data_IF_787879609201
#
_entry.id   IF_787879609201
#
_cell.length_a   1.000
_cell.length_b   1.000
_cell.length_c   1.000
_cell.angle_alpha   90.00
_cell.angle_beta   90.00
_cell.angle_gamma   90.00
#
_symmetry.space_group_name_H-M   'P 1'
#
loop_
_entity.id
_entity.type
_entity.pdbx_description
1 polymer ?
#
# COMPACT_ATOMS: atom_id res chain seq x y z
N UNK A 1 1.10 -17.64 49.06
CA UNK A 1 2.18 -16.75 49.44
C UNK A 1 2.91 -17.07 48.37
N UNK A 2 3.62 -16.96 47.36
CA UNK A 2 4.61 -17.15 47.04
C UNK A 2 5.05 -15.81 45.74
N UNK A 3 6.24 -15.25 46.59
CA UNK A 3 6.66 -14.14 45.77
C UNK A 3 7.59 -14.11 44.82
N UNK A 4 7.13 -13.67 43.85
CA UNK A 4 8.04 -14.00 42.05
C UNK A 4 8.79 -12.41 42.24
N UNK A 5 10.70 -12.97 42.33
CA UNK A 5 11.37 -12.06 42.20
C UNK A 5 10.98 -11.06 40.39
N UNK A 6 11.35 -10.31 40.12
CA UNK A 6 11.96 -9.72 38.86
C UNK A 6 13.07 -9.41 39.24
N UNK A 7 13.96 -9.81 38.40
CA UNK A 7 15.34 -9.54 37.89
C UNK A 7 15.12 -8.00 36.67
N UNK A 8 15.56 -6.92 37.36
CA UNK A 8 16.30 -6.05 36.44
C UNK A 8 17.52 -6.12 35.72
N UNK A 9 17.67 -6.47 34.75
CA UNK A 9 18.58 -6.36 34.29
C UNK A 9 19.12 -5.08 32.81
N UNK A 10 19.93 -4.16 33.95
CA UNK A 10 20.41 -2.90 33.43
C UNK A 10 21.27 -3.03 32.56
N UNK A 11 20.96 -2.58 31.39
CA UNK A 11 22.26 -2.65 30.40
C UNK A 11 22.34 -0.95 29.99
N UNK A 12 23.59 -0.64 30.54
CA UNK A 12 24.44 0.65 30.51
C UNK A 12 25.10 0.54 28.94
N UNK A 13 24.45 1.56 28.09
CA UNK A 13 25.11 1.55 26.55
C UNK A 13 25.94 2.56 26.62
N UNK A 14 27.11 1.73 26.23
CA UNK A 14 28.37 2.83 25.82
C UNK A 14 28.07 3.46 24.51
N UNK A 15 28.25 5.12 24.47
CA UNK A 15 28.38 5.80 23.39
C UNK A 15 29.43 6.11 22.89
N UNK A 16 30.16 5.39 21.76
CA UNK A 16 31.73 6.00 21.01
C UNK A 16 30.78 6.34 19.76
N UNK A 17 31.69 8.23 20.45
CA UNK A 17 31.67 9.27 19.41
C UNK A 17 32.66 9.31 18.52
N UNK A 18 32.35 8.86 16.93
CA UNK A 18 33.30 9.09 15.94
C UNK A 18 33.00 10.49 15.44
N UNK A 19 33.92 10.58 15.54
CA UNK A 19 34.52 12.35 14.96
C UNK A 19 35.29 12.03 13.54
N UNK A 20 34.32 12.69 12.60
CA UNK A 20 35.02 12.50 11.35
C UNK A 20 35.89 14.14 11.05
N UNK A 21 37.18 14.34 11.05
CA UNK A 21 37.20 15.45 10.88
C UNK A 21 38.03 15.77 9.23
N UNK A 22 36.86 16.68 8.86
CA UNK A 22 36.78 17.06 7.01
C UNK A 22 38.29 17.86 6.84
N UNK A 23 39.09 17.55 6.14
CA UNK A 23 39.97 17.82 5.18
C UNK A 23 39.17 18.76 4.19
N UNK A 24 39.72 20.05 4.13
CA UNK A 24 39.69 20.91 3.03
C UNK A 24 41.56 21.02 2.36
N UNK A 25 41.52 20.58 1.44
CA UNK A 25 42.48 21.01 0.62
C UNK A 25 41.82 21.97 -0.76
N UNK A 26 42.32 23.38 -0.41
CA UNK A 26 42.11 24.47 -1.76
C UNK A 26 43.57 23.98 -2.16
N UNK A 27 43.24 24.18 -3.86
CA UNK A 27 44.26 24.56 -4.67
C UNK A 27 43.42 25.01 -5.95
N UNK A 28 44.02 26.43 -6.05
CA UNK A 28 43.67 27.20 -7.29
C UNK A 28 44.45 26.28 -8.37
N UNK A 29 44.25 27.38 -9.56
CA UNK A 29 44.54 26.34 -10.60
C UNK A 29 44.23 27.09 -11.70
N UNK A 30 44.00 28.50 -12.48
CA UNK A 30 43.59 28.89 -14.01
C UNK A 30 44.09 27.86 -14.76
N UNK A 31 43.25 27.47 -15.73
CA UNK A 31 43.73 27.33 -17.17
C UNK A 31 42.48 28.06 -18.32
N UNK A 32 42.74 28.48 -18.91
CA UNK A 32 41.62 29.34 -19.88
C UNK A 32 41.72 27.98 -21.44
N UNK A 33 40.32 27.55 -21.97
CA UNK A 33 40.51 26.69 -22.79
C UNK A 33 39.47 27.10 -23.71
N UNK A 34 38.90 27.71 -24.71
CA UNK A 34 37.93 27.84 -25.43
C UNK A 34 37.30 26.93 -26.17
N UNK A 35 35.78 26.28 -26.29
CA UNK A 35 35.48 25.27 -27.33
C UNK A 35 33.73 25.20 -27.00
N UNK A 36 32.98 25.66 -27.59
CA UNK A 36 31.79 24.67 -28.29
C UNK A 36 30.69 24.33 -28.07
N UNK A 37 29.38 25.34 -28.04
CA UNK A 37 28.02 24.30 -27.55
C UNK A 37 27.84 23.06 -27.39
N UNK A 38 27.21 22.85 -26.74
CA UNK A 38 26.63 21.80 -26.82
C UNK A 38 25.34 21.38 -25.68
N UNK A 39 24.31 21.52 -25.83
CA UNK A 39 22.75 21.48 -25.44
C UNK A 39 22.70 20.60 -24.47
N UNK A 40 21.67 22.06 -23.08
CA UNK A 40 21.46 22.31 -21.69
C UNK A 40 20.85 20.83 -21.40
N UNK A 41 21.50 19.66 -20.91
CA UNK A 41 20.83 18.42 -20.47
C UNK A 41 20.87 18.94 -18.39
N UNK A 42 19.63 19.02 -17.87
CA UNK A 42 19.72 18.93 -16.96
C UNK A 42 20.42 17.83 -16.31
N UNK A 43 21.42 18.02 -15.14
CA UNK A 43 21.71 17.24 -14.77
C UNK A 43 21.17 16.51 -13.40
N UNK A 44 20.30 15.80 -13.70
CA UNK A 44 19.48 14.98 -12.87
C UNK A 44 20.29 13.66 -12.22
N UNK A 45 20.01 13.66 -10.95
CA UNK A 45 20.82 12.29 -10.58
C UNK A 45 20.22 10.51 -11.33
N UNK A 46 20.93 9.86 -11.55
CA UNK A 46 20.69 8.44 -12.58
C UNK A 46 19.94 7.69 -11.06
N UNK A 47 19.40 6.52 -11.10
CA UNK A 47 19.23 6.03 -10.36
C UNK A 47 19.30 4.57 -10.68
N UNK A 48 20.13 4.30 -11.77
CA UNK A 48 20.97 3.25 -12.47
C UNK A 48 22.61 3.05 -11.99
N UNK A 49 23.07 2.96 -11.53
CA UNK A 49 24.14 2.91 -10.93
C UNK A 49 25.19 1.38 -10.92
N UNK A 50 25.05 1.22 -12.64
CA UNK A 50 26.01 -0.28 -12.65
C UNK A 50 24.73 -0.71 -13.73
N UNK A 51 25.30 -2.07 -14.11
CA UNK A 51 24.00 -3.19 -15.44
C UNK A 51 23.11 -3.14 -14.47
N UNK A 52 22.52 -2.63 -15.04
CA UNK A 52 20.90 -3.31 -14.74
C UNK A 52 20.51 -3.18 -12.71
N UNK A 53 21.13 -2.14 -12.28
CA UNK A 53 20.88 -1.91 -10.76
C UNK A 53 20.48 -0.86 -10.62
N UNK A 54 18.98 -0.59 -9.84
CA UNK A 54 18.84 0.67 -9.75
C UNK A 54 18.99 1.06 -7.80
N UNK A 55 19.67 1.86 -7.99
CA UNK A 55 19.57 2.19 -6.32
C UNK A 55 19.68 4.03 -6.25
N UNK A 56 19.13 4.78 -4.73
CA UNK A 56 19.12 5.78 -4.43
C UNK A 56 18.24 6.89 -5.21
N UNK A 57 18.41 8.31 -5.35
CA UNK A 57 17.71 9.09 -5.77
C UNK A 57 17.85 9.73 -6.91
N UNK A 58 16.94 10.34 -7.86
CA UNK A 58 16.23 10.53 -8.71
C UNK A 58 16.06 12.09 -8.95
N UNK A 59 16.44 13.02 -9.19
CA UNK A 59 16.30 14.40 -9.39
C UNK A 59 15.50 14.72 -10.43
N UNK A 60 15.92 14.35 -11.76
CA UNK A 60 15.76 14.54 -12.87
C UNK A 60 14.92 13.68 -13.36
N UNK A 61 14.65 13.48 -15.07
CA UNK A 61 13.78 12.36 -15.86
C UNK A 61 14.93 11.35 -16.04
N UNK A 62 14.55 9.95 -16.10
CA UNK A 62 14.93 8.75 -16.29
C UNK A 62 13.92 7.64 -17.10
N UNK A 63 14.25 7.11 -18.17
CA UNK A 63 13.26 6.38 -18.54
C UNK A 63 14.30 5.08 -18.41
N UNK A 64 13.65 4.04 -18.03
CA UNK A 64 14.63 2.52 -18.41
C UNK A 64 14.14 1.50 -19.57
N UNK A 65 14.79 0.76 -19.83
CA UNK A 65 14.60 0.24 -21.21
C UNK A 65 13.72 -1.51 -20.47
N UNK A 66 12.70 -1.77 -21.32
CA UNK A 66 12.02 -2.86 -21.33
C UNK A 66 12.69 -4.00 -20.88
N UNK A 67 13.45 -4.64 -19.62
CA UNK A 67 14.76 -5.46 -19.73
C UNK A 67 13.96 -6.17 -17.98
N UNK A 68 14.85 -6.56 -17.56
CA UNK A 68 15.26 -7.20 -15.89
C UNK A 68 16.37 -5.55 -15.42
N UNK A 69 16.01 -5.75 -14.30
CA UNK A 69 16.92 -4.71 -13.28
C UNK A 69 16.42 -5.30 -11.48
N UNK A 70 17.55 -5.01 -10.78
CA UNK A 70 17.66 -5.16 -9.49
C UNK A 70 17.70 -4.24 -8.57
N UNK A 71 16.39 -4.09 -8.18
CA UNK A 71 16.60 -2.79 -7.12
C UNK A 71 17.20 -3.18 -5.70
N UNK A 72 18.35 -2.73 -5.68
CA UNK A 72 19.27 -2.40 -4.24
C UNK A 72 19.09 -1.51 -3.34
N UNK A 73 18.23 -1.77 -2.59
CA UNK A 73 18.31 -0.88 -1.32
C UNK A 73 16.98 0.21 -1.96
N UNK A 74 16.81 1.45 -1.09
CA UNK A 74 16.02 2.14 -1.67
C UNK A 74 16.35 2.97 -2.65
N UNK A 75 15.18 3.29 -3.48
CA UNK A 75 15.11 4.35 -4.88
C UNK A 75 14.25 4.98 -4.77
N UNK A 76 14.62 6.44 -4.63
CA UNK A 76 13.61 7.49 -4.17
C UNK A 76 13.25 8.35 -5.58
N UNK A 77 12.42 8.76 -5.76
CA UNK A 77 12.20 9.79 -6.82
C UNK A 77 11.65 10.79 -6.37
N UNK A 78 12.89 11.92 -6.69
CA UNK A 78 12.60 12.85 -5.60
C UNK A 78 11.41 14.12 -6.21
N UNK A 79 10.94 15.24 -5.27
CA UNK A 79 10.77 16.10 -5.94
C UNK A 79 11.50 16.75 -7.46
N UNK A 80 10.51 16.70 -8.55
CA UNK A 80 11.05 17.07 -9.87
C UNK A 80 11.26 16.10 -10.48
N UNK A 81 11.59 15.21 -9.86
CA UNK A 81 12.21 13.49 -10.42
C UNK A 81 10.89 13.06 -11.06
N UNK A 82 11.38 11.98 -12.19
CA UNK A 82 10.75 11.43 -13.15
C UNK A 82 10.79 10.46 -13.21
N UNK A 83 10.66 8.94 -13.09
CA UNK A 83 10.95 7.86 -13.75
C UNK A 83 9.92 7.25 -14.61
N UNK A 84 10.14 6.55 -15.94
CA UNK A 84 9.38 6.17 -17.22
C UNK A 84 9.97 4.54 -17.17
N UNK A 85 8.89 3.76 -16.78
CA UNK A 85 9.10 2.32 -16.85
C UNK A 85 8.44 2.01 -18.15
N UNK A 86 8.60 1.12 -19.02
CA UNK A 86 8.40 0.42 -20.17
C UNK A 86 7.87 -0.42 -19.77
N UNK A 87 6.73 -0.53 -20.85
CA UNK A 87 5.84 -2.41 -20.82
C UNK A 87 7.22 -3.82 -20.87
N UNK A 88 6.81 -4.72 -19.99
CA UNK A 88 7.73 -5.32 -20.31
C UNK A 88 8.84 -5.75 -19.30
N UNK A 89 8.79 -4.39 -18.70
CA UNK A 89 10.02 -4.32 -17.66
C UNK A 89 9.89 -5.36 -16.02
N UNK A 90 11.11 -5.96 -16.09
CA UNK A 90 11.04 -6.37 -14.68
C UNK A 90 12.05 -6.13 -13.46
N UNK A 91 10.97 -5.63 -12.28
CA UNK A 91 12.43 -5.18 -11.58
C UNK A 91 12.22 -6.39 -10.00
N UNK A 92 13.10 -6.53 -10.15
CA UNK A 92 13.81 -7.68 -9.00
C UNK A 92 13.95 -7.18 -7.41
N UNK A 93 13.46 -6.64 -6.59
CA UNK A 93 14.32 -6.36 -4.98
C UNK A 93 15.06 -7.49 -4.47
N UNK A 94 15.86 -6.40 -4.19
CA UNK A 94 17.12 -6.96 -3.43
C UNK A 94 16.19 -7.92 -1.78
N UNK A 95 16.28 -9.11 -1.20
CA UNK A 95 15.75 -9.18 0.66
C UNK A 95 15.95 -8.18 1.23
N UNK A 96 14.98 -7.29 2.32
CA UNK A 96 14.97 -6.68 3.13
C UNK A 96 13.67 -5.41 3.56
N UNK A 97 14.05 -4.93 4.36
CA UNK A 97 12.66 -3.68 4.93
C UNK A 97 13.72 -2.40 4.07
N UNK A 98 14.52 -2.14 3.76
CA UNK A 98 15.18 -1.49 3.15
C UNK A 98 15.26 -0.80 1.38
N UNK A 99 14.79 -2.43 0.89
CA UNK A 99 14.22 -2.44 -0.72
C UNK A 99 13.21 -2.04 -0.93
N UNK A 100 12.95 -0.86 -1.34
CA UNK A 100 11.28 -0.18 -1.46
C UNK A 100 11.73 0.53 -2.37
N UNK A 101 10.41 1.06 -3.33
CA UNK A 101 10.19 2.44 -4.63
C UNK A 101 9.23 3.43 -3.28
N UNK A 102 10.19 4.70 -3.54
CA UNK A 102 9.12 5.60 -2.99
C UNK A 102 8.69 6.83 -4.31
N UNK A 103 7.48 7.26 -4.56
CA UNK A 103 7.83 8.45 -4.86
C UNK A 103 7.73 9.20 -3.69
N UNK A 104 8.78 10.69 -3.86
CA UNK A 104 8.00 11.55 -2.76
C UNK A 104 7.31 12.55 -3.84
N UNK A 105 6.64 13.70 -2.80
CA UNK A 105 5.74 14.28 -3.08
C UNK A 105 6.80 15.35 -3.68
N UNK A 106 5.61 15.65 -5.52
CA UNK A 106 6.26 15.90 -6.36
C UNK A 106 7.26 15.06 -7.56
N UNK A 107 7.35 14.52 -6.90
CA UNK A 107 8.22 13.07 -7.54
C UNK A 107 6.95 12.28 -8.60
N UNK A 108 7.41 11.61 -9.75
CA UNK A 108 6.17 11.12 -10.42
C UNK A 108 7.01 9.76 -11.04
N UNK A 109 6.14 8.63 -11.28
CA UNK A 109 6.18 7.15 -11.09
C UNK A 109 5.06 6.98 -13.08
N UNK A 110 5.83 6.89 -14.07
CA UNK A 110 5.02 6.49 -14.93
C UNK A 110 5.38 4.85 -15.17
N UNK A 111 4.69 3.89 -14.37
CA UNK A 111 4.80 2.33 -14.82
C UNK A 111 3.48 2.08 -15.75
N UNK A 112 3.64 2.35 -16.94
CA UNK A 112 2.72 1.89 -17.89
C UNK A 112 2.73 0.89 -18.86
N UNK A 113 2.70 -0.29 -18.61
CA UNK A 113 2.30 -1.45 -19.05
C UNK A 113 1.40 -1.66 -19.86
N UNK A 114 1.62 -3.26 -20.57
CA UNK A 114 -0.02 -3.49 -21.14
C UNK A 114 -0.36 -5.14 -20.56
N UNK A 115 -1.78 -5.43 -21.45
CA UNK A 115 -2.15 -6.80 -21.15
C UNK A 115 -0.79 -7.89 -20.93
N UNK A 116 -0.34 -7.40 -22.58
CA UNK A 116 0.64 -8.72 -22.97
C UNK A 116 1.63 -8.16 -22.52
N UNK A 117 2.44 -6.97 -21.86
CA UNK A 117 3.83 -6.70 -21.27
C UNK A 117 3.44 -6.29 -19.97
N UNK A 118 2.84 -6.82 -18.95
CA UNK A 118 2.75 -5.87 -18.01
C UNK A 118 4.02 -5.41 -17.22
N UNK A 119 4.19 -4.59 -16.15
CA UNK A 119 5.30 -4.16 -15.56
C UNK A 119 5.24 -5.40 -14.24
N UNK A 120 6.25 -6.18 -13.77
CA UNK A 120 6.75 -6.70 -12.57
C UNK A 120 7.66 -6.22 -11.54
N UNK A 121 7.01 -6.22 -10.93
CA UNK A 121 7.82 -5.76 -9.13
C UNK A 121 8.07 -6.71 -8.52
N UNK A 122 9.10 -7.59 -8.04
CA UNK A 122 9.23 -9.01 -7.28
C UNK A 122 10.33 -9.44 -6.38
N UNK A 123 10.36 -10.34 -5.44
CA UNK A 123 11.86 -10.75 -5.25
C UNK A 123 12.53 -11.21 -5.73
N UNK A 124 14.09 -11.07 -5.68
CA UNK A 124 15.16 -11.46 -6.56
C UNK A 124 15.44 -12.35 -5.91
N UNK A 125 15.01 -13.77 -6.11
CA UNK A 125 15.11 -14.83 -5.76
C UNK A 125 14.69 -15.75 -6.48
N UNK A 126 14.77 -17.56 -6.49
CA UNK A 126 14.10 -18.38 -6.42
C UNK A 126 13.15 -19.41 -5.99
N UNK A 127 13.26 -18.46 -5.20
CA UNK A 127 11.87 -19.22 -3.29
C UNK A 127 11.22 -17.97 -2.68
N UNK A 128 10.87 -17.14 -3.41
CA UNK A 128 10.13 -16.06 -2.85
C UNK A 128 9.43 -16.24 -1.55
N UNK A 129 9.27 -15.27 -0.66
CA UNK A 129 8.12 -15.38 0.65
C UNK A 129 7.38 -13.97 0.47
N UNK A 130 6.48 -13.60 1.31
CA UNK A 130 5.73 -12.92 1.77
C UNK A 130 6.87 -11.82 2.49
N UNK A 131 6.90 -11.02 2.66
CA UNK A 131 7.79 -9.78 2.94
C UNK A 131 9.49 -9.48 2.49
N UNK A 132 9.30 -10.14 1.03
CA UNK A 132 10.69 -10.41 1.15
C UNK A 132 11.47 -8.91 0.79
N UNK A 133 10.58 -7.78 0.35
CA UNK A 133 10.83 -6.56 0.02
C UNK A 133 9.94 -5.34 0.22
N UNK A 134 10.63 -4.08 0.62
CA UNK A 134 9.35 -3.04 1.15
C UNK A 134 8.35 -2.93 0.07
N UNK A 135 7.95 -2.87 -1.15
CA UNK A 135 7.03 -2.74 -1.89
C UNK A 135 7.32 -0.84 -2.76
N UNK A 136 6.00 -0.52 -2.78
CA UNK A 136 6.29 0.51 -3.56
C UNK A 136 5.12 1.89 -3.17
N UNK A 137 5.46 2.75 -3.03
CA UNK A 137 5.02 3.81 -1.86
C UNK A 137 5.10 4.66 -2.69
N UNK A 138 3.89 5.82 -2.75
CA UNK A 138 3.59 6.84 -3.77
C UNK A 138 3.09 8.35 -2.64
N UNK A 139 3.69 9.17 -2.54
CA UNK A 139 3.30 10.39 -1.33
C UNK A 139 3.06 11.52 -2.38
N UNK A 140 1.51 11.77 -2.29
CA UNK A 140 1.20 13.17 -2.68
C UNK A 140 0.60 14.09 -1.87
N UNK A 141 -0.06 15.10 -2.43
CA UNK A 141 -0.34 16.47 -1.67
C UNK A 141 -1.79 16.62 -1.34
N UNK A 142 -2.43 15.68 -1.84
CA UNK A 142 -3.84 15.44 -1.83
C UNK A 142 -4.21 15.50 0.21
N UNK A 143 -5.60 16.16 0.40
CA UNK A 143 -5.90 15.66 1.59
C UNK A 143 -5.41 14.41 2.51
N UNK A 144 -5.41 14.91 3.73
CA UNK A 144 -5.52 13.74 4.69
C UNK A 144 -6.19 14.14 5.87
N UNK A 145 -6.39 13.19 7.23
CA UNK A 145 -7.18 13.80 8.64
C UNK A 145 -5.82 13.48 9.78
N UNK A 146 -4.72 14.48 9.95
CA UNK A 146 -3.93 14.47 10.73
C UNK A 146 -2.78 13.37 10.38
N UNK A 147 -2.20 14.04 11.14
CA UNK A 147 -0.56 13.14 11.82
C UNK A 147 -1.17 12.14 12.68
N UNK A 148 -0.29 11.03 12.84
CA UNK A 148 0.38 10.67 14.21
C UNK A 148 0.70 11.72 14.95
N UNK A 149 0.78 12.73 15.69
CA UNK A 149 1.11 13.70 16.21
C UNK A 149 0.22 14.97 16.35
N UNK A 150 -0.22 15.00 15.61
CA UNK A 150 -1.40 16.81 15.52
C UNK A 150 -2.60 16.74 14.05
N UNK A 151 -3.35 17.61 14.02
CA UNK A 151 -4.50 17.67 13.05
C UNK A 151 -3.88 18.21 11.31
N UNK A 152 -2.47 18.26 11.39
CA UNK A 152 -1.98 19.14 10.41
C UNK A 152 -2.39 18.31 9.22
N UNK A 153 -2.39 18.73 7.90
CA UNK A 153 -3.02 18.37 6.62
C UNK A 153 -1.69 17.61 5.56
N UNK A 154 -0.34 17.61 6.99
CA UNK A 154 0.67 16.81 6.53
C UNK A 154 1.20 15.98 7.08
N UNK A 155 1.40 14.33 6.53
CA UNK A 155 2.38 13.89 7.67
C UNK A 155 3.42 13.09 7.30
N UNK A 156 4.33 12.15 7.60
CA UNK A 156 5.61 11.47 7.66
C UNK A 156 5.47 10.48 7.24
N UNK A 157 5.97 10.05 5.93
CA UNK A 157 5.88 8.37 5.80
C UNK A 157 6.00 7.40 7.10
N UNK A 158 5.26 6.08 6.94
CA UNK A 158 6.03 5.50 8.17
C UNK A 158 7.13 4.95 8.33
N UNK A 159 7.60 4.38 7.01
CA UNK A 159 8.91 3.39 7.38
C UNK A 159 10.30 4.52 6.92
N UNK A 160 9.67 5.85 6.44
CA UNK A 160 10.92 6.75 6.48
C UNK A 160 10.24 8.73 6.66
N UNK A 161 10.45 8.58 7.82
CA UNK A 161 10.66 10.00 8.31
C UNK A 161 10.76 11.13 7.48
N UNK A 162 11.57 10.85 6.69
CA UNK A 162 12.48 11.71 6.02
C UNK A 162 11.24 12.34 4.68
N UNK A 163 10.26 12.13 4.39
CA UNK A 163 9.53 12.19 3.29
C UNK A 163 8.20 12.28 4.10
N UNK A 164 7.55 13.58 3.45
CA UNK A 164 6.41 13.84 4.07
C UNK A 164 5.34 13.30 2.78
N UNK A 165 4.01 13.88 3.00
CA UNK A 165 2.93 13.69 2.63
C UNK A 165 1.77 14.33 2.80
N UNK A 166 0.43 14.42 2.07
CA UNK A 166 -0.68 15.19 2.24
C UNK A 166 -0.61 16.58 1.71
N UNK A 167 -1.79 17.76 2.03
CA UNK A 167 -1.43 18.32 1.54
C UNK A 167 -3.48 18.63 1.63
N UNK A 168 -3.31 19.98 0.03
CA UNK A 168 -4.65 20.43 -0.08
C UNK A 168 -5.36 20.53 -1.80
N UNK A 169 -3.86 19.69 -2.02
CA UNK A 169 -4.14 19.70 -4.23
C UNK A 169 -5.17 18.26 -4.33
N UNK A 170 -6.50 18.30 -3.99
CA UNK A 170 -7.16 16.63 -3.92
C UNK A 170 -6.90 15.94 -5.82
N UNK A 171 -6.55 17.25 -6.56
CA UNK A 171 -6.28 16.59 -7.54
C UNK A 171 -4.64 16.69 -7.95
N UNK A 172 -4.04 16.66 -6.81
CA UNK A 172 -2.55 16.23 -6.91
C UNK A 172 -1.96 14.95 -8.53
N UNK A 173 -1.06 14.78 -8.97
CA UNK A 173 -0.31 13.57 -9.80
C UNK A 173 0.55 13.32 -9.64
N UNK A 174 0.90 12.19 -9.11
CA UNK A 174 2.18 11.40 -8.96
C UNK A 174 2.44 10.61 -10.45
N UNK A 175 1.90 10.38 -11.20
CA UNK A 175 2.31 9.76 -12.39
C UNK A 175 0.71 8.59 -12.69
N UNK A 176 1.29 7.74 -12.93
CA UNK A 176 0.43 6.34 -13.65
C UNK A 176 1.26 4.89 -13.41
N UNK A 177 0.33 4.15 -12.81
CA UNK A 177 0.58 2.95 -12.62
C UNK A 177 -0.39 2.05 -13.68
N UNK A 178 -0.04 1.29 -14.27
CA UNK A 178 -1.36 0.89 -15.44
C UNK A 178 -0.74 -0.89 -15.59
N UNK A 179 -1.07 -2.06 -15.59
CA UNK A 179 -0.97 -3.13 -15.73
C UNK A 179 0.66 -3.68 -15.47
N UNK A 180 0.99 -3.75 -13.64
CA UNK A 180 1.59 -3.80 -12.50
C UNK A 180 1.40 -4.95 -11.97
N UNK A 181 2.61 -5.33 -11.56
CA UNK A 181 2.86 -6.69 -10.43
C UNK A 181 3.47 -6.41 -9.44
N UNK A 182 2.64 -6.80 -8.29
CA UNK A 182 3.50 -6.04 -7.21
C UNK A 182 3.77 -7.42 -6.28
N UNK A 183 4.45 -8.23 -5.96
CA UNK A 183 4.64 -9.62 -5.48
C UNK A 183 5.72 -9.79 -4.76
N UNK A 184 5.11 -10.40 -3.43
CA UNK A 184 6.22 -10.23 -2.45
C UNK A 184 6.76 -9.39 -1.23
N UNK A 185 5.71 -8.21 -1.55
CA UNK A 185 6.14 -7.23 -0.79
C UNK A 185 6.02 -7.47 0.86
N UNK A 186 5.58 -6.06 1.35
CA UNK A 186 5.02 -6.06 2.78
C UNK A 186 6.31 -6.36 3.77
N UNK A 187 7.53 -6.06 3.77
CA UNK A 187 8.56 -6.29 4.25
C UNK A 187 8.45 -5.60 6.16
N UNK A 188 8.48 -5.87 7.02
CA UNK A 188 8.35 -5.03 8.18
C UNK A 188 9.58 -4.91 9.37
N UNK A 189 9.74 -4.05 9.79
CA UNK A 189 10.63 -3.64 10.64
C UNK A 189 10.20 -4.02 12.23
N UNK A 190 8.96 -3.50 12.55
CA UNK A 190 8.52 -4.00 13.87
C UNK A 190 7.03 -4.63 13.36
N UNK A 191 6.22 -4.72 14.48
CA UNK A 191 5.02 -4.76 14.42
C UNK A 191 4.29 -3.46 14.07
N UNK A 192 5.21 -2.38 14.01
CA UNK A 192 4.27 -0.97 14.05
C UNK A 192 4.56 -0.35 12.83
N UNK A 193 5.52 -0.94 12.64
CA UNK A 193 6.34 0.07 11.30
C UNK A 193 6.55 -1.45 9.83
N UNK A 194 6.03 -1.06 9.36
CA UNK A 194 5.50 -2.03 8.01
C UNK A 194 5.30 -1.24 6.47
N UNK A 195 5.68 -2.51 5.67
CA UNK A 195 5.04 -2.20 4.15
C UNK A 195 4.07 -2.67 3.73
N UNK A 196 3.25 -2.16 2.67
CA UNK A 196 2.30 -2.72 1.80
C UNK A 196 3.07 -3.55 0.66
N UNK A 197 2.33 -3.82 0.05
CA UNK A 197 2.18 -3.75 -1.18
C UNK A 197 1.89 -3.04 -2.12
N UNK A 198 1.28 -2.22 -2.24
CA UNK A 198 1.31 -0.35 -2.78
C UNK A 198 0.66 0.05 -1.84
N UNK A 199 1.21 1.40 -1.02
CA UNK A 199 1.26 2.33 -0.51
C UNK A 199 0.42 3.85 -0.97
N UNK A 200 -0.85 3.93 -0.70
CA UNK A 200 -0.77 5.93 -1.51
C UNK A 200 -1.02 6.99 -0.38
N UNK A 201 -0.07 7.47 -0.04
CA UNK A 201 -0.30 8.50 1.17
C UNK A 201 -0.39 9.42 0.37
N UNK A 202 -1.71 10.01 0.64
CA UNK A 202 -2.36 11.25 0.40
C UNK A 202 -2.19 11.78 -1.55
N UNK A 203 -2.46 10.66 -2.03
CA UNK A 203 -2.21 10.87 -3.41
C UNK A 203 -3.88 11.59 -3.95
N UNK A 204 -3.35 12.05 -4.82
CA UNK A 204 -4.95 12.86 -5.43
C UNK A 204 -5.45 12.35 -6.66
N UNK A 205 -6.31 13.16 -7.18
CA UNK A 205 -7.21 11.87 -8.28
C UNK A 205 -7.01 12.13 -9.63
N UNK A 206 -5.69 13.17 -9.88
CA UNK A 206 -5.16 12.94 -10.99
C UNK A 206 -3.78 12.32 -11.36
N UNK A 207 -3.62 11.38 -10.18
CA UNK A 207 -2.46 9.71 -10.45
C UNK A 207 -3.82 8.74 -10.70
N UNK A 208 -3.27 7.94 -11.96
CA UNK A 208 -3.84 7.30 -12.60
C UNK A 208 -3.44 5.42 -11.72
N UNK A 209 -3.89 4.77 -11.69
CA UNK A 209 -3.65 3.55 -10.84
C UNK A 209 -5.01 2.66 -11.30
N UNK A 210 -4.66 1.85 -12.22
CA UNK A 210 -5.60 0.59 -12.90
C UNK A 210 -5.16 -0.56 -13.23
N UNK A 211 -5.22 -1.51 -13.20
CA UNK A 211 -5.24 -2.92 -13.68
C UNK A 211 -3.71 -3.13 -12.82
N UNK A 212 -3.88 -3.71 -11.86
CA UNK A 212 -2.67 -3.63 -10.03
C UNK A 212 -3.54 -4.89 -10.19
N UNK A 213 -2.25 -6.09 -9.85
CA UNK A 213 -2.05 -7.25 -8.89
C UNK A 213 -0.75 -7.26 -8.04
N UNK A 214 -1.45 -7.69 -7.02
CA UNK A 214 -0.54 -7.77 -6.03
C UNK A 214 -0.97 -9.49 -5.42
N UNK A 215 0.53 -9.67 -4.91
CA UNK A 215 0.30 -11.48 -4.74
C UNK A 215 1.48 -11.15 -3.36
N UNK A 216 0.52 -11.92 -2.29
CA UNK A 216 2.12 -12.45 -1.29
C UNK A 216 2.20 -10.70 -0.76
N UNK A 217 1.69 -9.88 -0.39
CA UNK A 217 2.10 -9.23 0.90
C UNK A 217 1.92 -9.59 2.12
N UNK A 218 2.94 -9.24 2.67
CA UNK A 218 3.20 -9.57 4.30
C UNK A 218 1.96 -8.67 5.03
N UNK A 219 1.64 -7.92 4.68
CA UNK A 219 0.89 -6.76 5.32
C UNK A 219 0.09 -6.45 4.12
N UNK A 220 -0.69 -5.28 4.00
CA UNK A 220 -1.62 -5.17 3.12
C UNK A 220 -1.16 -5.49 2.13
N UNK A 221 -2.33 -5.64 0.93
CA UNK A 221 -2.52 -5.78 -0.76
C UNK A 221 -1.83 -3.98 -0.82
N UNK A 222 -2.98 -3.34 -0.39
CA UNK A 222 -3.23 -2.05 -0.61
C UNK A 222 -3.55 -0.96 0.36
N UNK A 223 -2.78 -0.11 1.00
CA UNK A 223 -3.23 0.88 1.91
C UNK A 223 -3.30 2.01 1.20
N UNK A 224 -4.34 3.24 1.69
CA UNK A 224 -4.95 4.52 1.41
C UNK A 224 -4.96 4.82 2.51
N UNK A 225 -3.70 6.12 3.04
CA UNK A 225 -3.17 7.24 3.94
C UNK A 225 -4.12 8.67 3.26
N UNK A 226 -5.23 8.67 3.52
CA UNK A 226 -6.10 9.65 3.17
C UNK A 226 -6.03 10.30 1.52
N UNK A 227 -6.03 11.27 1.38
CA UNK A 227 -6.01 11.38 -0.30
C UNK A 227 -7.60 11.23 -1.58
N UNK A 228 -7.28 11.42 -2.87
CA UNK A 228 -8.62 11.44 -3.46
C UNK A 228 -8.28 10.46 -4.72
N UNK A 229 -7.10 9.66 -4.90
CA UNK A 229 -7.28 8.72 -6.18
C UNK A 229 -8.26 7.43 -6.38
N UNK A 230 -8.48 7.49 -7.53
CA UNK A 230 -9.75 5.99 -7.95
C UNK A 230 -8.11 5.36 -8.01
N UNK A 231 -8.89 3.99 -8.49
CA UNK A 231 -8.22 2.70 -8.34
C UNK A 231 -9.04 2.45 -9.20
N UNK A 232 -8.82 1.42 -10.35
CA UNK A 232 -9.41 0.66 -10.67
C UNK A 232 -8.78 -0.83 -11.53
N UNK A 233 -9.66 -1.80 -11.80
CA UNK A 233 -9.11 -3.16 -11.67
C UNK A 233 -8.04 -3.53 -10.71
N UNK A 234 -8.19 -3.59 -9.37
CA UNK A 234 -7.20 -4.73 -8.43
C UNK A 234 -7.60 -5.86 -8.09
N UNK A 235 -6.71 -6.69 -8.49
CA UNK A 235 -6.49 -7.97 -7.68
C UNK A 235 -5.59 -8.40 -6.98
N UNK A 236 -6.11 -8.94 -5.39
CA UNK A 236 -5.36 -9.16 -4.48
C UNK A 236 -5.32 -10.63 -4.08
N UNK A 237 -4.03 -11.06 -3.96
CA UNK A 237 -4.05 -12.51 -3.29
C UNK A 237 -3.23 -12.36 -2.49
N UNK A 238 -3.40 -13.17 -1.08
CA UNK A 238 -2.87 -13.49 -0.01
C UNK A 238 -2.08 -12.34 0.24
N UNK A 239 -2.53 -11.61 0.76
CA UNK A 239 -1.99 -10.26 1.82
C UNK A 239 -1.95 -11.10 3.24
N UNK A 240 -1.09 -10.97 4.36
CA UNK A 240 -1.24 -11.23 5.14
C UNK A 240 -2.11 -10.68 6.70
N UNK A 241 -2.60 -9.37 5.98
CA UNK A 241 -3.04 -8.35 6.60
C UNK A 241 -4.49 -7.98 5.98
N UNK A 242 -4.64 -6.93 5.14
CA UNK A 242 -6.11 -6.26 5.18
C UNK A 242 -5.81 -6.68 3.44
N UNK A 243 -7.15 -7.10 2.85
CA UNK A 243 -6.91 -6.53 1.33
C UNK A 243 -6.98 -5.16 0.48
N UNK A 244 -7.78 -4.45 1.27
CA UNK A 244 -7.89 -3.25 0.68
C UNK A 244 -8.16 -2.36 2.44
N UNK A 245 -7.17 -1.62 2.95
CA UNK A 245 -7.29 -0.42 3.82
C UNK A 245 -7.44 0.67 3.15
N UNK A 246 -8.38 1.16 3.81
CA UNK A 246 -8.72 2.83 3.81
C UNK A 246 -8.46 3.74 5.35
N UNK A 247 -7.75 4.52 5.67
CA UNK A 247 -7.45 5.46 6.65
C UNK A 247 -7.30 6.68 6.47
N UNK A 248 -6.82 7.77 7.44
CA UNK A 248 -6.52 9.14 7.37
C UNK A 248 -7.61 10.07 6.51
N UNK A 249 -8.87 9.66 6.50
CA UNK A 249 -9.39 10.73 5.74
C UNK A 249 -9.27 10.28 3.84
N UNK A 250 -9.39 9.29 4.18
CA UNK A 250 -9.61 8.63 2.27
C UNK A 250 -10.83 9.25 1.72
N UNK A 251 -11.11 9.82 0.76
CA UNK A 251 -12.29 10.30 -0.25
C UNK A 251 -12.13 9.89 -1.76
N UNK A 252 -11.78 8.70 -1.98
CA UNK A 252 -11.74 8.16 -3.42
C UNK A 252 -12.53 7.20 -3.67
N UNK A 253 -12.64 6.12 -4.86
CA UNK A 253 -13.01 4.92 -5.01
C UNK A 253 -12.03 3.79 -5.26
N UNK A 254 -12.71 2.84 -5.38
CA UNK A 254 -12.04 1.58 -5.28
C UNK A 254 -13.05 0.68 -6.48
N UNK A 255 -12.86 0.00 -7.44
CA UNK A 255 -13.53 -0.03 -8.50
C UNK A 255 -12.74 -1.38 -9.35
N UNK A 256 -13.70 -2.46 -9.36
CA UNK A 256 -13.95 -3.92 -10.05
C UNK A 256 -12.59 -3.71 -8.79
N UNK A 257 -12.75 -4.47 -7.85
CA UNK A 257 -11.41 -4.96 -7.04
C UNK A 257 -12.01 -6.87 -6.58
N UNK A 258 -10.40 -7.40 -6.45
CA UNK A 258 -11.32 -9.00 -6.11
C UNK A 258 -9.70 -9.17 -5.29
N UNK A 259 -10.21 -9.73 -4.00
CA UNK A 259 -9.58 -10.23 -3.24
C UNK A 259 -9.86 -11.93 -2.75
N UNK A 260 -8.73 -12.53 -3.10
CA UNK A 260 -8.43 -13.75 -2.21
C UNK A 260 -7.61 -14.29 -1.61
N UNK A 261 -8.42 -14.97 -0.81
CA UNK A 261 -6.97 -15.76 0.39
C UNK A 261 -7.50 -17.49 -0.34
N UNK A 262 -6.53 -18.36 -0.49
CA UNK A 262 -6.21 -19.51 -1.31
C UNK A 262 -6.33 -20.72 -0.13
N UNK A 263 -6.81 -21.89 -0.24
CA UNK A 263 -7.26 -22.74 1.03
C UNK A 263 -6.29 -23.43 1.48
N UNK A 264 -4.69 -22.99 1.30
CA UNK A 264 -3.25 -23.28 1.55
C UNK A 264 -3.07 -22.10 2.76
N UNK A 265 -3.55 -20.72 2.36
CA UNK A 265 -3.07 -19.68 2.73
C UNK A 265 -3.59 -19.35 4.16
N UNK A 266 -2.69 -19.11 5.24
CA UNK A 266 -2.58 -19.12 6.59
C UNK A 266 -2.27 -17.70 7.06
N UNK A 267 -2.88 -16.33 7.30
CA UNK A 267 -2.47 -15.72 7.68
C UNK A 267 -1.21 -15.06 8.87
N UNK A 268 -0.74 -14.68 9.15
CA UNK A 268 0.14 -14.32 10.82
C UNK A 268 -0.55 -13.06 11.68
N UNK A 269 -1.39 -12.43 10.75
CA UNK A 269 -1.45 -11.43 11.66
C UNK A 269 -2.71 -11.83 12.41
N UNK A 270 -3.07 -10.84 13.87
CA UNK A 270 -4.10 -11.49 14.55
C UNK A 270 -5.89 -10.78 14.45
N UNK A 271 -5.76 -10.28 13.11
CA UNK A 271 -6.90 -9.32 12.81
C UNK A 271 -6.87 -8.78 11.73
N UNK A 272 -6.74 -10.19 10.85
CA UNK A 272 -6.76 -9.98 8.67
C UNK A 272 -8.18 -9.55 8.91
N UNK A 273 -8.05 -8.61 7.25
CA UNK A 273 -9.67 -8.01 7.08
C UNK A 273 -9.75 -8.13 5.19
N UNK A 274 -11.17 -8.90 4.82
CA UNK A 274 -11.51 -8.03 3.70
C UNK A 274 -11.37 -6.41 3.37
N UNK A 275 -11.78 -5.89 4.05
CA UNK A 275 -11.98 -4.20 4.15
C UNK A 275 -11.20 -4.01 5.24
N UNK A 276 -10.83 -3.38 5.96
CA UNK A 276 -10.25 -2.05 7.02
C UNK A 276 -10.53 -1.15 6.70
N UNK A 277 -11.20 0.02 7.47
CA UNK A 277 -11.78 1.32 7.20
C UNK A 277 -11.36 2.42 8.70
N UNK A 278 -10.83 3.44 8.51
CA UNK A 278 -9.98 4.35 9.29
C UNK A 278 -11.06 5.79 9.34
N UNK A 279 -11.84 6.48 10.14
CA UNK A 279 -11.93 7.79 9.55
C UNK A 279 -11.07 8.69 9.26
N UNK A 280 -10.33 8.54 10.62
CA UNK A 280 -9.09 9.52 10.44
C UNK A 280 -7.46 8.44 11.11
N UNK A 281 -6.86 9.39 11.18
CA UNK A 281 -5.27 8.55 11.84
C UNK A 281 -5.75 7.87 13.03
N UNK A 282 -5.71 6.61 13.00
CA UNK A 282 -5.93 5.55 14.19
C UNK A 282 -7.04 6.06 15.16
N UNK A 283 -8.23 6.64 14.88
CA UNK A 283 -8.74 7.01 15.59
C UNK A 283 -8.47 8.50 16.37
N UNK A 284 -7.67 8.86 16.15
CA UNK A 284 -7.00 10.55 17.26
C UNK A 284 -7.94 11.68 16.86
N UNK A 285 -8.49 11.48 16.33
CA UNK A 285 -9.02 13.17 15.69
C UNK A 285 -10.75 12.70 15.22
N UNK A 286 -11.84 12.22 15.98
CA UNK A 286 -12.79 11.85 15.50
C UNK A 286 -13.55 13.24 15.44
N UNK A 287 -12.89 14.36 15.61
CA UNK A 287 -13.87 16.08 15.37
C UNK A 287 -13.39 16.25 14.46
N UNK A 288 -11.80 15.65 13.36
CA UNK A 288 -11.12 16.38 12.46
C UNK A 288 -12.63 16.50 11.49
N UNK A 289 -12.36 17.63 9.94
CA UNK A 289 -13.63 18.05 8.94
C UNK A 289 -13.49 17.38 8.28
N UNK A 290 -12.20 16.50 7.70
CA UNK A 290 -12.17 15.26 6.76
C UNK A 290 -12.45 13.50 7.75
N UNK A 291 -13.05 13.08 7.50
CA UNK A 291 -13.18 11.69 7.72
C UNK A 291 -13.14 10.69 6.63
N UNK A 292 -12.73 9.61 6.70
CA UNK A 292 -12.75 8.37 5.34
C UNK A 292 -14.46 8.70 4.82
N UNK A 293 -14.60 8.93 3.41
CA UNK A 293 -15.90 8.73 2.81
C UNK A 293 -15.55 8.52 1.52
N UNK A 294 -15.35 6.75 1.37
CA UNK A 294 -15.09 6.29 -0.16
C UNK A 294 -15.79 5.22 -0.17
N UNK A 295 -15.85 4.86 -1.43
CA UNK A 295 -16.92 4.02 -2.63
C UNK A 295 -15.79 2.70 -3.15
N UNK A 296 -16.64 1.98 -2.75
CA UNK A 296 -16.21 0.51 -3.76
C UNK A 296 -17.11 -0.13 -4.62
N UNK A 297 -16.82 -0.32 -5.93
CA UNK A 297 -18.01 -0.70 -6.98
C UNK A 297 -17.63 -1.89 -7.35
N UNK A 298 -18.55 -2.97 -7.43
CA UNK A 298 -18.39 -4.42 -8.27
C UNK A 298 -16.90 -4.66 -6.90
N UNK A 299 -17.11 -5.40 -5.98
CA UNK A 299 -16.12 -5.84 -5.76
C UNK A 299 -16.30 -7.16 -5.47
N UNK A 300 -15.60 -8.36 -5.23
CA UNK A 300 -15.11 -9.79 -4.63
C UNK A 300 -14.44 -9.89 -3.91
N UNK A 301 -14.81 -10.78 -3.00
CA UNK A 301 -14.20 -11.28 -1.72
C UNK A 301 -14.47 -12.64 -1.67
N UNK A 302 -12.65 -13.52 -1.73
CA UNK A 302 -13.23 -14.80 -1.71
C UNK A 302 -12.17 -15.02 -0.59
N UNK A 303 -12.92 -15.89 0.56
CA UNK A 303 -12.06 -16.47 1.75
C UNK A 303 -12.25 -17.80 1.34
N UNK A 304 -11.19 -18.57 0.91
CA UNK A 304 -10.98 -20.45 0.90
C UNK A 304 -10.08 -20.61 1.97
N UNK A 305 -9.04 -19.87 2.79
CA UNK A 305 -8.40 -20.73 4.26
C UNK A 305 -8.57 -21.42 4.85
N UNK A 306 -8.86 -22.07 5.18
CA UNK A 306 -9.12 -23.10 6.19
C UNK A 306 -9.49 -22.90 7.70
N UNK A 307 -10.55 -22.34 7.80
CA UNK A 307 -11.20 -22.08 9.29
C UNK A 307 -10.89 -22.72 10.38
N UNK A 308 -9.91 -22.60 11.28
CA UNK A 308 -9.44 -23.35 12.52
C UNK A 308 -10.20 -22.74 13.49
N UNK A 309 -10.10 -23.80 14.28
CA UNK A 309 -11.14 -23.17 15.47
C UNK A 309 -10.35 -22.35 16.60
N UNK A 310 -9.06 -22.20 16.33
CA UNK A 310 -8.16 -21.45 17.02
C UNK A 310 -7.89 -19.79 16.09
N UNK A 311 -8.23 -18.61 17.06
CA UNK A 311 -9.03 -17.49 16.06
C UNK A 311 -7.86 -17.15 15.38
N UNK A 312 -6.83 -17.34 15.54
CA UNK A 312 -4.82 -17.02 14.75
C UNK A 312 -5.21 -17.10 13.06
N UNK A 313 -5.99 -17.82 12.43
CA UNK A 313 -5.78 -18.10 11.32
C UNK A 313 -7.06 -17.87 10.13
N UNK A 314 -7.78 -17.01 10.68
CA UNK A 314 -9.03 -16.47 9.88
C UNK A 314 -9.36 -15.45 10.02
N UNK A 315 -9.65 -14.65 8.81
CA UNK A 315 -10.30 -13.15 8.98
C UNK A 315 -11.06 -12.96 9.40
N UNK A 316 -10.55 -12.04 10.41
CA UNK A 316 -11.32 -10.83 11.48
C UNK A 316 -12.81 -11.22 10.98
N UNK A 317 -12.78 -9.86 10.09
CA UNK A 317 -14.09 -9.36 9.88
C UNK A 317 -14.13 -9.40 8.19
N UNK A 318 -15.64 -9.69 7.60
CA UNK A 318 -15.08 -9.72 5.87
C UNK A 318 -15.04 -8.08 5.73
N UNK A 319 -15.35 -7.04 6.43
CA UNK A 319 -15.46 -5.50 6.39
C UNK A 319 -15.62 -5.12 7.82
N UNK A 320 -14.77 -4.03 8.06
CA UNK A 320 -14.27 -3.40 9.25
C UNK A 320 -14.74 -1.83 8.85
N UNK A 321 -15.50 -1.08 9.21
CA UNK A 321 -15.48 -0.25 9.07
C UNK A 321 -15.78 0.50 10.56
N UNK A 322 -14.36 1.67 11.22
CA UNK A 322 -14.68 2.60 12.03
C UNK A 322 -13.67 3.32 12.49
N UNK A 323 -13.40 4.14 13.65
CA UNK A 323 -13.12 5.47 13.89
C UNK A 323 -13.98 6.72 12.86
N UNK A 324 -15.51 6.62 12.27
CA UNK A 324 -16.11 7.84 11.70
C UNK A 324 -15.89 7.31 10.43
N UNK A 325 -15.29 6.61 9.75
CA UNK A 325 -15.15 5.98 8.39
C UNK A 325 -16.62 6.01 7.57
N UNK A 326 -16.88 6.50 6.71
CA UNK A 326 -17.78 6.47 5.73
C UNK A 326 -17.77 5.59 4.64
N UNK A 327 -18.55 4.17 4.18
CA UNK A 327 -18.12 3.32 3.21
C UNK A 327 -19.54 3.35 2.77
N UNK A 328 -19.45 3.62 1.07
CA UNK A 328 -20.13 2.82 0.21
C UNK A 328 -20.23 2.26 -0.76
N UNK A 329 -20.13 0.96 -0.52
CA UNK A 329 -20.00 -0.52 -1.29
C UNK A 329 -21.02 -1.00 -1.45
N UNK A 330 -21.10 -1.19 -3.08
CA UNK A 330 -22.31 -1.55 -3.85
C UNK A 330 -21.60 -2.68 -4.64
N UNK A 331 -22.56 -3.60 -5.18
CA UNK A 331 -22.35 -4.71 -5.81
C UNK A 331 -20.98 -5.82 -5.46
N UNK A 332 -21.27 -5.94 -3.89
CA UNK A 332 -20.30 -6.72 -3.17
C UNK A 332 -20.49 -8.81 -3.02
N UNK A 333 -19.74 -8.79 -3.59
CA UNK A 333 -19.81 -10.60 -3.44
C UNK A 333 -18.97 -10.69 -2.88
N UNK A 334 -19.23 -11.87 -1.38
CA UNK A 334 -18.73 -12.69 -0.55
C UNK A 334 -19.01 -13.77 -0.96
N UNK A 335 -17.84 -14.73 -0.98
CA UNK A 335 -17.99 -16.16 -1.14
C UNK A 335 -16.74 -17.27 -0.46
N UNK A 336 -16.65 -18.34 -0.59
CA UNK A 336 -15.45 -18.57 -0.07
C UNK A 336 -15.86 -20.25 0.65
N UNK A 337 -15.12 -20.97 1.08
CA UNK A 337 -15.37 -22.56 2.04
C UNK A 337 -14.47 -22.14 3.20
N UNK A 338 -13.67 -20.87 3.05
CA UNK A 338 -13.32 -20.27 4.47
C UNK A 338 -14.10 -19.65 5.98
N UNK A 339 -13.93 -18.39 6.75
CA UNK A 339 -14.97 -18.41 7.54
C UNK A 339 -14.67 -16.70 7.97
N UNK A 340 -15.26 -16.05 8.52
CA UNK A 340 -14.80 -14.75 9.06
C UNK A 340 -15.47 -14.85 10.27
N UNK A 341 -14.79 -13.79 11.73
CA UNK A 341 -15.94 -13.79 12.64
C UNK A 341 -17.42 -12.92 12.12
N UNK A 342 -17.20 -12.07 11.77
CA UNK A 342 -18.48 -10.76 11.52
C UNK A 342 -17.82 -10.82 10.08
N UNK A 343 -19.56 -10.37 9.50
CA UNK A 343 -19.76 -10.02 7.81
C UNK A 343 -19.54 -8.51 7.97
N UNK A 344 -20.10 -7.98 8.37
CA UNK A 344 -19.65 -6.33 8.77
C UNK A 344 -19.77 -5.85 9.97
N UNK A 345 -18.26 -5.58 10.65
CA UNK A 345 -17.86 -5.00 11.88
C UNK A 345 -17.79 -3.67 11.64
N UNK A 346 -18.88 -2.86 12.80
CA UNK A 346 -18.96 -1.18 12.64
C UNK A 346 -18.41 -0.56 14.33
N UNK A 347 -17.82 -1.68 14.82
CA UNK A 347 -17.45 -1.12 16.34
C UNK A 347 -16.26 -1.26 16.75
N UNK A 348 -15.47 -0.20 17.00
CA UNK A 348 -14.27 -0.20 17.80
C UNK A 348 -14.25 0.98 19.31
N UNK A 349 -13.12 0.69 19.82
CA UNK A 349 -13.32 1.61 21.16
C UNK A 349 -12.64 2.78 21.08
N UNK A 350 -12.14 3.25 19.99
CA UNK A 350 -11.95 4.64 19.54
C UNK A 350 -12.74 5.33 19.02
N UNK A 351 -13.94 4.81 18.22
CA UNK A 351 -15.14 5.08 17.28
C UNK A 351 -15.63 4.15 16.51
N UNK A 352 -17.05 4.45 16.69
CA UNK A 352 -17.88 3.24 15.62
C UNK A 352 -17.54 4.02 14.33
N UNK A 353 -18.24 3.05 13.24
CA UNK A 353 -18.08 3.33 11.81
C UNK A 353 -19.12 4.76 11.86
N UNK A 354 -19.13 5.31 10.60
CA UNK A 354 -20.15 6.55 10.48
C UNK A 354 -21.60 5.79 9.96
N UNK A 355 -22.56 6.16 10.81
CA UNK A 355 -23.82 5.24 10.10
C UNK A 355 -24.60 5.56 9.11
N UNK A 356 -23.59 6.68 8.44
CA UNK A 356 -24.42 6.66 7.17
C UNK A 356 -23.77 6.22 5.83
N UNK A 357 -23.19 5.14 6.01
CA UNK A 357 -22.49 3.98 5.64
C UNK A 357 -23.41 3.10 4.79
N UNK A 358 -23.37 2.64 3.56
CA UNK A 358 -24.44 2.09 2.48
C UNK A 358 -23.42 0.66 1.99
N UNK A 359 -24.28 -0.39 2.49
CA UNK A 359 -23.61 -1.34 1.87
C UNK A 359 -24.67 -2.47 1.26
N UNK A 360 -24.05 -2.62 0.10
CA UNK A 360 -24.62 -3.89 -0.56
C UNK A 360 -24.33 -5.22 -1.35
N UNK A 361 -24.51 -6.15 -0.66
CA UNK A 361 -23.66 -7.34 -0.72
C UNK A 361 -24.58 -8.66 -1.06
N UNK A 362 -23.90 -10.04 -1.75
CA UNK A 362 -24.22 -10.97 -1.72
C UNK A 362 -23.28 -11.66 -0.97
N UNK A 363 -23.35 -12.64 0.17
CA UNK A 363 -22.82 -13.38 0.94
C UNK A 363 -23.14 -14.87 1.01
N UNK A 364 -21.88 -15.49 0.82
CA UNK A 364 -22.31 -17.43 1.00
C UNK A 364 -21.10 -17.41 1.69
N UNK A 365 -20.53 -17.13 2.44
CA UNK A 365 -19.43 -17.33 3.46
C UNK A 365 -19.74 -17.14 4.77
N UNK A 366 -18.79 -18.38 5.44
CA UNK A 366 -19.94 -18.93 6.85
C UNK A 366 -19.12 -17.93 7.87
N UNK A 367 -19.66 -17.78 8.90
CA UNK A 367 -19.30 -16.46 9.76
C UNK A 367 -19.75 -16.77 11.07
N UNK A 368 -18.64 -16.72 12.25
CA UNK A 368 -19.44 -17.18 13.87
C UNK A 368 -20.09 -15.94 14.38
N UNK A 369 -20.14 -15.05 14.00
CA UNK A 369 -20.07 -13.72 15.07
C UNK A 369 -21.05 -13.51 13.94
N UNK A 370 -21.43 -12.13 13.75
CA UNK A 370 -22.74 -11.12 13.80
C UNK A 370 -23.03 -11.12 11.97
N UNK A 371 -23.70 -10.89 11.30
CA UNK A 371 -23.86 -10.69 9.94
C UNK A 371 -23.89 -8.90 10.18
N UNK A 372 -24.07 -8.63 10.96
CA UNK A 372 -23.69 -7.13 11.51
C UNK A 372 -23.52 -6.24 12.86
N UNK A 373 -22.50 -6.26 13.09
CA UNK A 373 -21.99 -5.92 14.21
C UNK A 373 -21.76 -4.12 14.33
N UNK A 374 -23.15 -3.33 15.15
CA UNK A 374 -23.53 -2.43 15.04
C UNK A 374 -23.97 -1.68 14.34
N UNK A 375 -24.19 -0.38 14.12
CA UNK A 375 -24.99 0.45 13.54
C UNK A 375 -24.66 1.21 11.87
N UNK A 376 -25.32 0.73 10.82
CA UNK A 376 -25.39 1.58 9.57
C UNK A 376 -26.81 1.79 9.23
N UNK A 377 -27.27 2.86 8.35
CA UNK A 377 -28.43 3.14 7.87
C UNK A 377 -29.05 2.11 6.74
N UNK A 378 -27.66 1.70 5.99
CA UNK A 378 -28.14 0.61 4.56
C UNK A 378 -27.73 -0.52 5.03
N UNK A 379 -27.89 -1.56 5.41
CA UNK A 379 -27.55 -3.04 5.18
C UNK A 379 -28.35 -3.88 4.37
N UNK A 380 -27.88 -4.27 2.73
CA UNK A 380 -28.72 -4.79 1.88
C UNK A 380 -28.25 -6.01 1.67
N UNK A 381 -28.48 -7.26 2.27
CA UNK A 381 -27.97 -8.23 1.55
C UNK A 381 -29.11 -9.14 0.44
N UNK A 382 -28.56 -9.25 -0.62
CA UNK A 382 -29.75 -10.22 -1.65
C UNK A 382 -28.63 -10.99 -2.41
N UNK A 383 -29.29 -11.87 -3.28
CA UNK A 383 -28.43 -12.45 -4.14
C UNK A 383 -28.18 -12.27 -5.31
N UNK A 384 -28.53 -10.40 -5.92
CA UNK A 384 -28.25 -10.25 -7.05
C UNK A 384 -27.07 -9.25 -7.05
N UNK A 385 -26.16 -8.86 -6.61
CA UNK A 385 -24.73 -9.04 -6.39
C UNK A 385 -23.86 -9.71 -6.89
N UNK A 386 -23.40 -9.41 -8.44
CA UNK A 386 -22.32 -10.45 -8.95
C UNK A 386 -21.21 -10.60 -8.84
N UNK A 387 -20.39 -9.06 -7.92
CA UNK A 387 -19.47 -8.26 -7.58
C UNK A 387 -18.58 -8.21 -8.75
N UNK A 388 -17.16 -8.41 -8.74
CA UNK A 388 -16.03 -7.86 -9.71
C UNK A 388 -16.24 -8.61 -10.99
N UNK A 389 -15.95 -8.05 -12.01
CA UNK A 389 -15.68 -8.36 -13.44
C UNK A 389 -13.98 -9.44 -13.60
N UNK A 390 -14.33 -10.66 -13.36
CA UNK A 390 -13.00 -11.40 -13.07
C UNK A 390 -12.73 -11.68 -14.67
N UNK A 391 -13.09 -11.45 -15.88
CA UNK A 391 -12.49 -11.37 -16.92
C UNK A 391 -11.39 -10.39 -17.29
N UNK A 392 -11.93 -9.05 -16.54
CA UNK A 392 -10.26 -7.95 -16.72
C UNK A 392 -9.34 -8.37 -15.88
N UNK A 393 -9.06 -9.52 -15.58
CA UNK A 393 -7.88 -9.98 -14.38
C UNK A 393 -7.07 -11.12 -15.60
N UNK A 394 -7.20 -11.48 -16.44
CA UNK A 394 -6.64 -12.52 -17.24
C UNK A 394 -5.42 -12.23 -17.35
N UNK A 395 -4.91 -10.82 -17.59
CA UNK A 395 -3.47 -10.52 -17.80
C UNK A 395 -2.31 -10.75 -16.82
N UNK A 396 -3.29 -11.01 -15.48
CA UNK A 396 -2.62 -11.34 -14.29
C UNK A 396 -1.33 -12.99 -14.47
N UNK A 397 -2.60 -13.56 -15.63
CA UNK A 397 -1.92 -15.03 -15.41
C UNK A 397 -2.91 -15.74 -13.91
N UNK A 398 -3.08 -15.09 -13.18
CA UNK A 398 -3.91 -15.94 -12.01
C UNK A 398 -5.24 -16.80 -12.46
N UNK A 399 -5.60 -17.53 -11.95
CA UNK A 399 -6.79 -18.81 -12.27
C UNK A 399 -7.94 -18.07 -11.17
N UNK A 400 -8.52 -17.14 -11.68
CA UNK A 400 -9.77 -17.21 -11.17
C UNK A 400 -11.24 -17.76 -11.22
N UNK A 401 -10.98 -18.42 -11.96
CA UNK A 401 -12.09 -19.82 -12.48
C UNK A 401 -11.72 -21.12 -11.48
N UNK A 402 -11.13 -20.96 -10.51
CA UNK A 402 -10.94 -21.65 -9.24
C UNK A 402 -12.09 -21.48 -8.42
N UNK A 403 -12.58 -20.64 -7.91
CA UNK A 403 -13.47 -19.58 -7.06
C UNK A 403 -14.62 -19.11 -7.90
#
# INVERSE_FOLDING_TARGET
MKRLFVNFMTFAAMATALTFTACSSDSDGDDNGDGNGGNGGGTGSSIVVGENILSGTLTGEQTLDAKEYILNGTVIIADGGRLNIPAGTTIKAREGFSSYLLVAQGGKLYADGTADKPIVFTANTTSPVSGYWGGVIINGKAPISGSKTDKSDTALTEINNDYKYGGSAADDNSGSLTYVKICYAGARSTADIEHNGLTLNGVGNGTKIENIYVLESADDAIEFFGGTVNVTNLLAVNPDDDMFDFTQGYCGTLKNCYGVWESDYTSTEADPRGIEADGNMDGLYPDHLRQSDFKVENMTIVNNAANTADNVDRMQDVIKIRRGAKATITNALVKGTGGAIDLVDMKDSKGAGNIESSIHITNTLIFTGLKQNGELNTFVESADNTGADASLFGWTGYNLSAF
#
